data_IF_369368981663
#
_entry.id   IF_369368981663
#
_cell.length_a   1.000
_cell.length_b   1.000
_cell.length_c   1.000
_cell.angle_alpha   90.00
_cell.angle_beta   90.00
_cell.angle_gamma   90.00
#
_symmetry.space_group_name_H-M   'P 1'
#
loop_
_entity.id
_entity.type
_entity.pdbx_description
1 polymer ?
#
# COMPACT_ATOMS: atom_id res chain seq x y z
N UNK A 1 2.22 5.82 49.52
CA UNK A 1 0.87 6.68 49.94
C UNK A 1 0.90 7.34 48.58
N UNK A 2 -0.27 7.61 47.86
CA UNK A 2 -0.33 8.94 46.95
C UNK A 2 -0.70 10.00 46.86
N UNK A 3 -0.60 11.04 45.73
CA UNK A 3 -1.32 12.01 44.90
C UNK A 3 -0.10 12.68 44.31
N UNK A 4 -0.42 12.53 42.69
CA UNK A 4 -1.33 12.44 41.82
C UNK A 4 -1.42 13.91 41.11
N UNK A 5 -1.16 14.23 39.97
CA UNK A 5 -1.09 14.92 39.17
C UNK A 5 -1.50 14.59 38.10
N UNK A 6 -2.75 14.83 37.47
CA UNK A 6 -3.53 14.17 36.30
C UNK A 6 -3.43 15.07 35.19
N UNK A 7 -2.49 14.63 34.34
CA UNK A 7 -2.67 15.61 32.99
C UNK A 7 -3.91 14.95 32.03
N UNK A 8 -4.99 15.80 32.05
CA UNK A 8 -6.07 15.68 31.46
C UNK A 8 -6.00 14.97 29.58
N UNK A 9 -6.55 14.26 29.34
CA UNK A 9 -6.22 13.42 28.41
C UNK A 9 -5.86 14.00 26.92
N UNK A 10 -4.65 13.79 26.63
CA UNK A 10 -4.32 14.28 25.59
C UNK A 10 -5.48 13.76 24.17
N UNK A 11 -6.09 14.11 23.55
CA UNK A 11 -7.24 13.61 22.28
C UNK A 11 -6.47 13.17 21.20
N UNK A 12 -6.19 11.72 21.24
CA UNK A 12 -5.83 10.68 20.36
C UNK A 12 -6.89 11.60 19.22
N UNK A 13 -6.20 11.75 18.22
CA UNK A 13 -7.14 12.44 16.78
C UNK A 13 -8.16 11.15 16.40
N UNK A 14 -9.10 11.07 16.83
CA UNK A 14 -9.96 10.26 16.54
C UNK A 14 -10.05 10.22 15.28
N UNK A 15 -9.43 8.79 14.64
CA UNK A 15 -9.32 8.08 13.20
C UNK A 15 -10.74 7.57 13.22
N UNK A 16 -11.66 8.70 12.46
CA UNK A 16 -12.77 8.26 12.28
C UNK A 16 -13.02 7.69 11.34
N UNK A 17 -13.51 6.08 12.05
CA UNK A 17 -13.82 4.95 11.04
C UNK A 17 -14.60 4.12 10.10
N UNK A 18 -14.84 5.92 9.14
CA UNK A 18 -15.21 5.41 8.11
C UNK A 18 -14.09 4.84 6.83
N UNK A 19 -14.29 4.01 6.98
CA UNK A 19 -13.44 3.42 5.42
C UNK A 19 -14.02 2.81 4.50
N UNK A 20 -14.44 4.04 3.66
CA UNK A 20 -14.63 3.99 2.32
C UNK A 20 -13.91 3.12 1.25
N UNK A 21 -14.67 2.22 0.83
CA UNK A 21 -13.82 1.26 -0.59
C UNK A 21 -13.44 2.10 -1.35
N UNK A 22 -11.95 1.02 -1.66
CA UNK A 22 -11.65 2.32 -2.97
C UNK A 22 -12.28 2.39 -4.58
N UNK A 23 -13.50 3.61 -4.66
CA UNK A 23 -13.86 3.75 -5.61
C UNK A 23 -13.06 3.98 -7.44
N UNK A 24 -13.47 3.26 -8.19
CA UNK A 24 -12.44 3.54 -9.31
C UNK A 24 -13.72 3.90 -10.42
N UNK A 25 -13.82 5.16 -10.89
CA UNK A 25 -14.62 5.53 -11.83
C UNK A 25 -14.23 5.51 -13.40
N UNK A 26 -14.49 3.77 -13.53
CA UNK A 26 -14.31 3.53 -15.35
C UNK A 26 -15.13 2.16 -15.32
N UNK A 27 -16.24 2.68 -15.94
CA UNK A 27 -17.14 2.10 -16.37
C UNK A 27 -16.78 0.69 -16.88
N UNK A 28 -16.08 0.71 -17.86
CA UNK A 28 -15.69 -0.96 -18.33
C UNK A 28 -14.80 -1.43 -17.77
N UNK A 29 -14.41 -1.23 -16.68
CA UNK A 29 -13.57 -1.90 -15.47
C UNK A 29 -14.93 -3.12 -14.99
N UNK A 30 -16.09 -3.25 -15.06
CA UNK A 30 -16.97 -3.98 -14.85
C UNK A 30 -16.81 -5.03 -15.60
N UNK A 31 -17.01 -4.64 -17.51
CA UNK A 31 -16.92 -5.20 -18.09
C UNK A 31 -15.42 -6.23 -18.64
N UNK A 32 -14.68 -6.08 -18.13
CA UNK A 32 -13.39 -6.43 -18.05
C UNK A 32 -13.05 -8.05 -17.57
N UNK A 33 -13.19 -9.20 -18.00
CA UNK A 33 -13.51 -10.57 -17.91
C UNK A 33 -11.91 -10.78 -17.13
N UNK A 34 -10.70 -9.79 -17.66
CA UNK A 34 -9.08 -10.07 -17.16
C UNK A 34 -8.89 -8.81 -17.02
N UNK A 35 -8.60 -8.41 -15.95
CA UNK A 35 -7.96 -7.05 -15.57
C UNK A 35 -5.87 -7.40 -15.35
N UNK A 36 -5.22 -6.85 -16.40
CA UNK A 36 -3.79 -7.05 -16.59
C UNK A 36 -3.28 -5.79 -15.72
N UNK A 37 -2.45 -5.39 -14.32
CA UNK A 37 -1.46 -4.57 -14.05
C UNK A 37 -0.57 -4.54 -14.62
N UNK A 38 -0.10 -4.41 -15.76
CA UNK A 38 1.28 -4.93 -16.74
C UNK A 38 2.44 -4.06 -16.02
N UNK A 39 2.13 -2.80 -15.37
CA UNK A 39 3.43 -2.03 -14.91
C UNK A 39 3.98 -3.10 -13.32
N UNK A 40 2.92 -3.47 -13.10
CA UNK A 40 3.63 -4.33 -11.86
C UNK A 40 3.58 -6.17 -11.94
N UNK A 41 3.23 -6.18 -13.46
CA UNK A 41 3.13 -8.09 -13.30
C UNK A 41 2.37 -8.43 -12.57
N UNK A 42 1.62 -7.92 -12.36
CA UNK A 42 -0.01 -8.45 -11.43
C UNK A 42 -1.32 -8.76 -12.33
N UNK A 43 -2.45 -9.68 -12.45
CA UNK A 43 -3.48 -9.99 -12.83
C UNK A 43 -4.65 -10.76 -12.55
N UNK A 44 -5.48 -10.35 -12.85
CA UNK A 44 -6.81 -10.66 -11.25
C UNK A 44 -6.94 -12.58 -11.68
N UNK A 45 -6.71 -12.83 -13.09
CA UNK A 45 -6.87 -14.28 -13.17
C UNK A 45 -5.83 -15.07 -12.45
N UNK A 46 -4.42 -14.40 -12.99
CA UNK A 46 -3.41 -14.78 -11.97
C UNK A 46 -2.75 -14.70 -10.42
N UNK A 47 -3.35 -14.08 -10.38
CA UNK A 47 -3.23 -13.52 -8.49
C UNK A 47 -4.71 -13.05 -7.73
N UNK A 48 -4.41 -13.98 -6.42
CA UNK A 48 -5.77 -13.54 -5.83
C UNK A 48 -5.53 -12.26 -4.78
N UNK A 49 -5.92 -11.17 -5.35
CA UNK A 49 -5.58 -9.88 -5.37
C UNK A 49 -6.37 -9.34 -4.07
N UNK A 50 -7.74 -10.07 -3.50
CA UNK A 50 -8.30 -9.72 -2.20
C UNK A 50 -7.40 -10.67 -1.27
N UNK A 51 -6.53 -11.56 -1.57
CA UNK A 51 -5.91 -12.56 -0.01
C UNK A 51 -4.24 -11.85 0.00
N UNK A 52 -3.85 -11.41 -1.30
CA UNK A 52 -2.62 -10.65 -1.41
C UNK A 52 -2.40 -9.56 -0.48
N UNK A 53 -3.80 -8.77 -0.75
CA UNK A 53 -4.21 -7.20 -0.22
C UNK A 53 -5.13 -6.40 0.14
N UNK A 54 -6.02 -7.15 0.18
CA UNK A 54 -7.37 -6.91 1.38
C UNK A 54 -7.41 -6.28 2.55
N UNK A 55 -6.10 -6.90 3.36
CA UNK A 55 -5.49 -6.47 4.62
C UNK A 55 -4.89 -4.88 4.71
N UNK A 56 -4.21 -4.37 3.41
CA UNK A 56 -3.31 -3.05 3.58
C UNK A 56 -4.17 -1.78 3.55
N UNK A 57 -3.80 -1.51 4.67
CA UNK A 57 -3.92 0.53 5.11
C UNK A 57 -3.83 1.61 5.26
N UNK A 58 -2.09 0.93 4.33
CA UNK A 58 -1.47 2.09 4.49
C UNK A 58 -0.62 1.43 3.54
N UNK A 59 -0.28 2.79 2.57
CA UNK A 59 0.45 2.66 1.10
C UNK A 59 1.25 3.84 1.16
N UNK A 60 2.68 3.30 1.07
CA UNK A 60 3.86 4.85 0.85
C UNK A 60 4.45 4.68 -0.45
N UNK A 61 4.36 5.86 -1.53
CA UNK A 61 5.19 5.25 -2.16
C UNK A 61 6.59 6.85 -2.60
N UNK A 62 7.53 5.97 -3.45
CA UNK A 62 8.66 7.22 -3.27
C UNK A 62 9.58 6.69 -4.64
N UNK A 63 10.14 7.64 -5.41
CA UNK A 63 10.46 7.89 -6.22
C UNK A 63 11.82 6.59 -6.51
N UNK A 64 12.63 6.14 -5.52
CA UNK A 64 13.44 5.36 -5.53
C UNK A 64 13.38 4.32 -5.01
N UNK A 65 13.20 3.07 -5.44
CA UNK A 65 13.71 1.37 -5.62
C UNK A 65 14.20 0.80 -3.92
N UNK A 66 15.63 1.64 -3.89
CA UNK A 66 16.45 1.63 -2.77
C UNK A 66 15.70 2.12 -1.28
N UNK A 67 15.07 3.25 -1.78
CA UNK A 67 14.06 4.01 -0.23
C UNK A 67 13.03 3.03 0.47
N UNK A 68 12.55 2.63 -0.52
CA UNK A 68 11.19 1.97 -1.10
C UNK A 68 11.35 0.71 -0.23
N UNK A 69 12.59 0.14 -0.44
CA UNK A 69 13.17 -1.41 0.04
C UNK A 69 13.35 -1.28 1.49
N UNK A 70 14.36 0.29 2.23
CA UNK A 70 14.54 0.49 2.89
C UNK A 70 13.58 0.46 3.96
N UNK A 71 12.67 1.80 3.44
CA UNK A 71 11.60 2.00 4.38
C UNK A 71 10.78 0.41 4.74
N UNK A 72 10.30 -0.46 3.53
CA UNK A 72 9.66 -1.76 3.68
C UNK A 72 10.37 -2.44 5.65
N UNK A 73 12.09 -2.37 5.22
CA UNK A 73 12.78 -3.12 5.93
C UNK A 73 12.31 -2.63 7.06
N UNK A 74 12.29 -1.15 6.93
CA UNK A 74 12.68 -0.38 8.58
C UNK A 74 11.00 -0.81 9.64
N UNK A 75 10.19 -0.65 8.43
CA UNK A 75 8.21 -0.60 8.99
C UNK A 75 8.76 -2.32 9.72
N UNK A 76 9.25 -3.32 8.65
CA UNK A 76 9.08 -4.69 9.22
C UNK A 76 9.61 -4.76 10.61
N UNK A 77 10.51 -3.79 11.05
CA UNK A 77 11.16 -4.18 12.87
C UNK A 77 10.65 -3.22 13.19
N UNK A 78 10.14 -1.85 13.42
CA UNK A 78 9.09 -1.08 14.03
C UNK A 78 8.10 -1.84 14.07
N UNK A 79 7.23 -2.48 13.62
CA UNK A 79 5.93 -3.40 13.62
C UNK A 79 6.49 -4.92 14.47
N UNK A 80 7.74 -5.02 14.48
CA UNK A 80 8.16 -5.97 15.05
C UNK A 80 7.50 -7.47 14.32
N UNK A 81 7.46 -7.52 13.28
CA UNK A 81 7.04 -8.48 12.31
C UNK A 81 7.66 -9.90 12.57
N UNK A 82 7.31 -10.92 12.43
CA UNK A 82 8.26 -12.22 12.43
C UNK A 82 8.47 -12.25 10.88
N UNK A 83 9.84 -12.89 11.15
CA UNK A 83 11.12 -13.25 9.57
C UNK A 83 12.04 -12.05 9.74
N UNK A 84 12.66 -12.27 9.06
CA UNK A 84 14.05 -11.39 8.53
C UNK A 84 13.44 -10.29 7.56
N UNK A 85 13.87 -8.53 7.96
CA UNK A 85 13.62 -7.84 7.38
C UNK A 85 14.95 -8.13 5.81
N UNK A 86 15.57 -8.86 6.39
CA UNK A 86 16.24 -8.85 4.83
C UNK A 86 16.13 -9.57 3.87
N UNK A 87 14.79 -10.33 3.81
CA UNK A 87 14.04 -11.25 3.02
C UNK A 87 12.58 -10.89 2.54
N UNK A 88 12.27 -9.74 2.61
CA UNK A 88 11.50 -8.96 1.93
C UNK A 88 11.40 -9.31 0.37
N UNK A 89 10.81 -9.83 0.04
CA UNK A 89 10.93 -10.17 -1.68
C UNK A 89 10.04 -9.21 -2.36
N UNK A 90 10.29 -8.42 -3.53
CA UNK A 90 9.78 -7.65 -4.27
C UNK A 90 8.40 -8.50 -4.98
N UNK A 91 6.99 -7.89 -4.68
CA UNK A 91 6.19 -8.77 -5.72
C UNK A 91 6.05 -8.27 -7.00
N UNK A 92 6.56 -7.23 -7.03
CA UNK A 92 7.16 -6.89 -9.05
C UNK A 92 8.40 -7.50 -9.95
N UNK A 93 9.05 -8.55 -8.97
CA UNK A 93 9.84 -9.24 -9.59
C UNK A 93 10.13 -9.81 -11.18
N UNK A 94 8.84 -9.81 -11.68
CA UNK A 94 8.37 -9.72 -12.90
C UNK A 94 8.66 -8.46 -14.12
N UNK A 95 8.95 -7.94 -13.70
CA UNK A 95 9.38 -6.16 -14.06
C UNK A 95 10.37 -5.76 -13.35
N UNK A 96 11.33 -4.62 -14.14
CA UNK A 96 11.92 -4.02 -14.24
C UNK A 96 11.24 -2.25 -13.62
N UNK A 97 10.04 -1.77 -13.64
CA UNK A 97 8.96 -0.88 -14.04
C UNK A 97 9.14 -0.07 -12.59
N UNK A 98 8.36 -0.68 -11.50
CA UNK A 98 8.40 -0.54 -9.97
C UNK A 98 8.77 -1.66 -8.83
N UNK A 99 9.06 -1.58 -8.17
CA UNK A 99 9.48 -2.30 -6.53
C UNK A 99 8.21 -2.10 -5.73
N UNK A 100 7.55 -3.22 -5.60
CA UNK A 100 6.93 -3.17 -4.66
C UNK A 100 7.16 -4.21 -3.09
N UNK A 101 7.01 -4.11 -2.36
CA UNK A 101 7.16 -4.59 -0.66
C UNK A 101 6.08 -4.44 0.13
N UNK A 102 5.14 -5.81 0.33
CA UNK A 102 4.43 -5.48 1.33
C UNK A 102 4.85 -5.74 2.78
N UNK A 103 4.38 -5.14 3.88
CA UNK A 103 5.03 -5.93 5.64
C UNK A 103 3.91 -5.58 6.28
N UNK A 104 3.26 -6.37 6.53
CA UNK A 104 1.87 -6.34 7.34
C UNK A 104 0.93 -5.52 6.67
N UNK A 105 0.38 -4.48 7.35
CA UNK A 105 -1.24 -3.99 6.40
C UNK A 105 -0.67 -2.64 5.81
N UNK A 106 0.71 -2.48 5.71
CA UNK A 106 1.85 -1.22 5.08
C UNK A 106 2.42 -1.70 3.41
N UNK A 107 1.92 -1.17 2.76
CA UNK A 107 2.44 -1.35 0.99
C UNK A 107 3.45 -0.67 0.50
N UNK A 108 4.53 -0.44 0.33
CA UNK A 108 5.76 0.33 -0.02
C UNK A 108 6.44 0.14 -1.28
N UNK A 109 5.66 1.06 -2.33
CA UNK A 109 5.64 1.19 -3.80
C UNK A 109 6.90 1.79 -4.43
N UNK A 110 8.06 1.88 -5.07
CA UNK A 110 8.44 2.72 -6.01
C UNK A 110 7.88 3.40 -7.56
N UNK A 111 8.12 4.45 -7.38
CA UNK A 111 7.58 5.19 -8.90
C UNK A 111 8.71 5.80 -9.52
N UNK A 112 9.87 5.84 -10.01
CA UNK A 112 10.68 6.53 -10.30
C UNK A 112 10.83 8.29 -10.51
N UNK A 113 10.73 8.65 -11.36
CA UNK A 113 11.12 9.76 -11.85
C UNK A 113 9.92 10.60 -12.62
N UNK A 114 9.39 11.99 -12.24
CA UNK A 114 8.85 12.73 -13.18
C UNK A 114 6.72 11.76 -12.93
N UNK A 115 6.06 13.43 -13.31
CA UNK A 115 4.90 13.22 -13.28
C UNK A 115 3.90 12.09 -14.02
N UNK A 116 4.69 11.15 -14.94
CA UNK A 116 4.14 10.72 -15.98
C UNK A 116 4.47 9.19 -15.55
N UNK A 117 5.39 9.16 -15.27
CA UNK A 117 5.81 7.69 -14.21
C UNK A 117 5.05 7.43 -12.81
N UNK A 118 4.63 8.79 -11.84
CA UNK A 118 3.78 8.28 -10.75
C UNK A 118 1.91 8.17 -11.29
N UNK A 119 1.88 8.88 -12.09
CA UNK A 119 0.44 8.99 -12.86
C UNK A 119 0.24 6.80 -13.25
N UNK A 120 1.37 7.14 -13.94
CA UNK A 120 1.12 4.88 -14.21
C UNK A 120 0.93 4.35 -13.07
N UNK A 121 1.71 4.47 -12.42
CA UNK A 121 1.98 3.61 -10.79
C UNK A 121 0.99 3.83 -10.26
N UNK A 122 -0.07 5.04 -10.07
CA UNK A 122 -1.10 5.42 -9.52
C UNK A 122 -2.41 4.89 -9.92
N UNK A 123 -2.57 4.77 -11.41
CA UNK A 123 -3.67 4.18 -11.91
C UNK A 123 -3.74 2.31 -11.97
N UNK A 124 -2.47 1.92 -11.85
CA UNK A 124 -2.37 0.43 -11.36
C UNK A 124 -2.99 -0.09 -10.19
N UNK A 125 -2.17 0.72 -8.93
CA UNK A 125 -2.33 1.02 -7.63
C UNK A 125 -4.00 1.04 -7.37
N UNK A 126 -4.59 2.02 -8.01
CA UNK A 126 -6.07 2.14 -7.73
C UNK A 126 -6.85 0.95 -7.95
N UNK A 127 -6.36 0.49 -9.44
CA UNK A 127 -7.02 -0.96 -9.37
C UNK A 127 -6.94 -2.00 -8.71
N UNK A 128 -5.91 -1.97 -8.19
CA UNK A 128 -5.26 -3.52 -7.76
C UNK A 128 -5.79 -3.73 -6.29
N UNK A 129 -6.43 -2.15 -5.66
CA UNK A 129 -6.54 -1.87 -4.38
C UNK A 129 -8.55 -2.44 -4.08
N UNK A 130 -9.01 -1.45 -5.52
CA UNK A 130 -10.43 -1.65 -5.95
C UNK A 130 -10.19 -3.17 -5.94
N UNK A 131 -9.73 -4.30 -6.69
CA UNK A 131 -9.66 -5.57 -6.65
C UNK A 131 -9.72 -6.38 -5.73
N UNK A 132 -8.83 -5.49 -5.08
CA UNK A 132 -8.36 -6.22 -3.37
C UNK A 132 -9.36 -6.02 -2.34
N UNK A 133 -10.46 -4.99 -2.56
CA UNK A 133 -11.22 -4.58 -1.84
C UNK A 133 -11.08 -4.18 -0.81
N UNK A 134 -9.74 -3.23 -0.89
CA UNK A 134 -9.78 -2.47 0.16
C UNK A 134 -10.26 -1.33 0.37
N UNK A 135 -10.65 -0.96 1.68
CA UNK A 135 -11.14 0.18 2.24
C UNK A 135 -9.77 1.18 3.21
N UNK A 136 -9.49 2.02 2.14
CA UNK A 136 -8.17 2.63 2.80
C UNK A 136 -8.74 3.95 3.17
N UNK A 137 -8.48 4.94 4.24
CA UNK A 137 -8.84 6.45 4.31
C UNK A 137 -7.67 6.95 3.41
N UNK A 138 -7.99 7.27 2.60
CA UNK A 138 -6.86 7.88 1.39
C UNK A 138 -6.61 9.06 1.86
N UNK A 139 -5.42 9.17 2.52
CA UNK A 139 -4.02 10.20 3.10
C UNK A 139 -3.15 9.93 2.66
N UNK A 140 -2.61 10.36 1.62
CA UNK A 140 -1.07 10.26 1.22
C UNK A 140 -0.92 11.93 0.88
N UNK A 141 -0.13 12.18 1.38
CA UNK A 141 0.87 13.49 1.81
C UNK A 141 1.95 13.25 2.69
N UNK A 142 3.17 12.74 2.62
CA UNK A 142 4.09 12.38 3.46
C UNK A 142 4.74 13.98 3.21
N UNK A 143 5.81 14.59 3.77
CA UNK A 143 5.98 16.03 3.90
C UNK A 143 7.51 15.89 2.99
#
# INVERSE_FOLDING_TARGET
LCRGGGFEGTKTPLFTTNREPVIVKNPNLFTMEEDILYHFSLGTKTHNLPEMFGDIKFVCVGGSANRMKAFAQFIHQELSLPGNPGEIQDICEGTDRYCMYKVGPVLSISHGMGVPSISIMLHELIKLLHHAQCRIPLGLELP
#
